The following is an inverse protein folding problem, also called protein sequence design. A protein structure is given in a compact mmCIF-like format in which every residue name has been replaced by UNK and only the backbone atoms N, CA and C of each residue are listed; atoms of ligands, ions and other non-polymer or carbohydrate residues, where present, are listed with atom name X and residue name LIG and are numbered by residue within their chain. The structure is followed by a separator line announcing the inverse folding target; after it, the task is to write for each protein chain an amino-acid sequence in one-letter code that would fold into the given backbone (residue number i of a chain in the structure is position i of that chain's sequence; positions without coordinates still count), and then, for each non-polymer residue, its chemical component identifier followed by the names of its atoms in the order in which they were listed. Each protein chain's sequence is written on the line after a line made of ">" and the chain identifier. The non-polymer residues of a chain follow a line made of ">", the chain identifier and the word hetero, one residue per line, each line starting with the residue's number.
data_IF_764763513491
#
_entry.id   IF_764763513491
#
_cell.length_a   1.000
_cell.length_b   1.000
_cell.length_c   1.000
_cell.angle_alpha   90.00
_cell.angle_beta   90.00
_cell.angle_gamma   90.00
#
_symmetry.space_group_name_H-M   'P 1'
#
loop_
_entity.id
_entity.type
_entity.pdbx_description
1 polymer ?
#
# COMPACT_ATOMS: atom_id res chain seq x y z
N UNK A 1 18.09 -48.90 36.20
CA UNK A 1 17.07 -48.57 35.29
C UNK A 1 15.75 -47.89 36.07
N UNK A 2 15.14 -47.72 37.43
CA UNK A 2 14.10 -47.03 37.99
C UNK A 2 13.79 -45.19 37.74
N UNK A 3 15.70 -45.26 38.03
CA UNK A 3 15.72 -43.75 38.53
C UNK A 3 16.29 -42.77 36.99
N UNK A 4 16.72 -44.15 35.84
CA UNK A 4 16.35 -43.17 34.45
C UNK A 4 15.35 -43.21 34.29
N UNK A 5 14.05 -44.11 34.22
CA UNK A 5 12.74 -43.81 33.77
C UNK A 5 12.15 -42.30 34.78
N UNK A 6 12.37 -42.17 36.18
CA UNK A 6 11.93 -40.95 36.94
C UNK A 6 12.82 -40.19 36.49
N UNK A 7 13.86 -39.84 35.87
CA UNK A 7 14.56 -38.51 35.17
C UNK A 7 13.76 -38.50 34.01
N UNK A 8 13.68 -39.37 32.87
CA UNK A 8 13.17 -39.19 31.52
C UNK A 8 11.39 -38.27 32.04
N UNK A 9 10.79 -39.14 32.89
CA UNK A 9 9.41 -38.54 32.91
C UNK A 9 9.49 -37.23 33.09
N UNK A 10 10.75 -36.95 34.42
CA UNK A 10 10.48 -35.61 35.34
C UNK A 10 10.94 -34.43 34.03
N UNK A 11 11.62 -34.70 33.16
CA UNK A 11 11.75 -33.97 31.68
C UNK A 11 11.03 -33.80 30.59
N UNK A 12 10.30 -34.63 30.30
CA UNK A 12 9.19 -34.95 29.61
C UNK A 12 7.99 -34.10 30.12
N UNK A 13 8.03 -34.08 31.52
CA UNK A 13 6.53 -33.52 32.12
C UNK A 13 6.76 -31.64 32.32
N UNK A 14 8.16 -31.59 32.50
CA UNK A 14 8.61 -29.84 32.25
C UNK A 14 8.47 -29.63 31.30
N UNK A 15 9.44 -30.26 30.00
CA UNK A 15 9.28 -29.89 28.50
C UNK A 15 7.79 -29.92 28.01
N UNK A 16 6.66 -30.52 28.26
CA UNK A 16 5.52 -30.96 28.06
C UNK A 16 4.81 -29.36 28.83
N UNK A 17 5.05 -29.09 29.87
CA UNK A 17 4.46 -27.55 30.45
C UNK A 17 5.01 -26.98 29.49
N UNK A 18 6.15 -26.48 29.46
CA UNK A 18 7.60 -25.21 28.51
C UNK A 18 6.44 -25.23 27.20
N UNK A 19 6.54 -26.07 26.24
CA UNK A 19 5.58 -26.31 25.26
C UNK A 19 4.35 -26.23 24.80
N UNK A 20 3.64 -26.38 26.29
CA UNK A 20 2.35 -26.33 26.10
C UNK A 20 1.70 -24.90 26.40
N UNK A 21 2.41 -23.77 27.10
CA UNK A 21 2.50 -22.66 27.46
C UNK A 21 2.65 -21.95 25.70
N UNK A 22 3.77 -21.88 25.32
CA UNK A 22 4.14 -21.71 23.98
C UNK A 22 3.05 -21.54 23.42
N UNK A 23 2.28 -23.10 22.65
CA UNK A 23 1.18 -23.71 21.61
C UNK A 23 0.03 -22.45 22.78
N UNK A 24 0.21 -22.29 23.46
CA UNK A 24 -1.40 -21.45 23.78
C UNK A 24 -0.89 -20.54 23.62
N UNK A 25 0.05 -19.72 24.29
CA UNK A 25 0.33 -18.64 23.59
C UNK A 25 -0.06 -17.62 22.29
N UNK A 26 0.39 -18.56 21.35
CA UNK A 26 0.58 -18.92 19.78
C UNK A 26 -0.72 -19.28 19.50
N UNK A 27 -1.76 -19.96 19.97
CA UNK A 27 -3.10 -19.89 19.74
C UNK A 27 -3.87 -18.63 20.20
N UNK A 28 -3.57 -18.00 21.47
CA UNK A 28 -3.91 -16.86 21.65
C UNK A 28 -3.55 -15.30 20.83
N UNK A 29 -2.24 -15.44 20.21
CA UNK A 29 -1.74 -14.36 19.32
C UNK A 29 -2.71 -14.59 17.69
N UNK A 30 -2.54 -15.97 17.53
CA UNK A 30 -3.62 -16.81 16.14
C UNK A 30 -5.01 -16.05 16.46
N UNK A 31 -5.72 -15.90 17.46
CA UNK A 31 -7.09 -15.40 17.56
C UNK A 31 -6.77 -13.89 17.50
N UNK A 32 -6.00 -13.38 18.04
CA UNK A 32 -5.89 -11.66 17.99
C UNK A 32 -5.83 -10.86 16.42
N UNK A 33 -5.15 -12.03 15.24
CA UNK A 33 -4.78 -11.54 14.51
C UNK A 33 -6.30 -12.24 13.42
N UNK A 34 -6.88 -13.08 13.84
CA UNK A 34 -8.42 -13.13 13.09
C UNK A 34 -9.05 -11.94 13.66
N UNK A 35 -9.18 -11.45 14.20
CA UNK A 35 -10.02 -10.35 15.03
C UNK A 35 -9.65 -8.99 14.49
N UNK A 36 -8.07 -7.96 14.55
CA UNK A 36 -7.46 -7.58 14.04
C UNK A 36 -6.05 -7.96 12.68
N UNK A 37 -6.87 -7.73 11.45
CA UNK A 37 -6.43 -7.63 10.55
C UNK A 37 -5.10 -6.44 10.21
N UNK A 38 -4.31 -7.05 9.79
CA UNK A 38 -2.88 -6.14 9.75
C UNK A 38 -3.50 -4.33 8.39
N UNK A 39 -3.71 -3.69 9.15
CA UNK A 39 -4.33 -2.53 8.44
C UNK A 39 -3.91 -2.14 7.27
N UNK A 40 -4.84 -2.48 6.58
CA UNK A 40 -4.35 -1.99 5.19
C UNK A 40 -5.37 -0.83 4.48
N UNK A 41 -5.17 0.17 3.12
CA UNK A 41 -6.13 0.70 2.90
C UNK A 41 -7.09 0.11 1.60
N UNK A 42 -7.98 -0.32 2.64
CA UNK A 42 -9.40 -0.67 1.68
C UNK A 42 -9.46 -0.11 0.37
N UNK A 43 -10.23 -0.65 -0.07
CA UNK A 43 -10.98 -0.24 -1.37
C UNK A 43 -12.12 0.48 -1.63
N UNK A 44 -12.74 0.38 -0.56
CA UNK A 44 -13.76 1.81 -0.16
C UNK A 44 -13.28 2.84 -0.38
N UNK A 45 -11.85 2.78 0.68
CA UNK A 45 -11.16 4.07 0.80
C UNK A 45 -10.75 4.52 -0.09
N UNK A 46 -10.20 4.02 -1.45
CA UNK A 46 -9.58 3.82 -2.36
C UNK A 46 -10.75 4.76 -3.29
N UNK A 47 -11.66 4.14 -3.23
CA UNK A 47 -13.29 4.90 -3.76
C UNK A 47 -14.21 5.85 -3.55
N UNK A 48 -14.07 6.01 -2.50
CA UNK A 48 -14.44 7.19 -1.58
C UNK A 48 -13.66 8.18 -2.18
N UNK A 49 -11.90 8.02 -2.20
CA UNK A 49 -10.90 8.99 -2.34
C UNK A 49 -10.81 9.31 -3.65
N UNK A 50 -11.21 8.67 -4.71
CA UNK A 50 -11.28 8.75 -6.33
C UNK A 50 -11.98 9.95 -6.48
N UNK A 51 -11.10 10.37 -7.72
CA UNK A 51 -11.64 11.42 -8.82
C UNK A 51 -12.83 10.70 -9.19
N UNK A 52 -14.20 11.21 -9.76
CA UNK A 52 -14.63 10.91 -11.00
C UNK A 52 -13.69 11.07 -12.49
N UNK A 53 -13.78 10.14 -13.07
CA UNK A 53 -13.90 10.06 -14.46
C UNK A 53 -14.53 11.03 -15.46
N UNK A 54 -13.41 12.00 -16.21
CA UNK A 54 -13.86 12.92 -16.96
C UNK A 54 -14.96 12.22 -17.74
N UNK A 55 -16.19 13.37 -18.37
CA UNK A 55 -17.18 12.59 -18.96
C UNK A 55 -16.92 12.41 -20.42
N UNK A 56 -15.31 13.17 -21.10
CA UNK A 56 -15.17 12.80 -22.15
C UNK A 56 -13.41 12.06 -21.97
N UNK A 57 -13.70 10.71 -22.67
CA UNK A 57 -12.43 9.65 -22.75
C UNK A 57 -12.15 10.20 -24.26
N UNK A 58 -10.69 10.02 -24.24
CA UNK A 58 -10.11 9.90 -25.56
C UNK A 58 -10.40 8.39 -26.32
N UNK A 59 -10.49 8.32 -27.34
CA UNK A 59 -10.50 6.72 -28.00
C UNK A 59 -9.10 5.75 -27.75
N UNK A 60 -9.34 5.22 -27.08
CA UNK A 60 -8.01 4.28 -26.98
C UNK A 60 -7.32 3.70 -28.11
N UNK A 61 -8.03 3.22 -29.53
CA UNK A 61 -7.23 3.15 -30.28
C UNK A 61 -6.16 4.56 -30.61
N UNK A 62 -6.88 5.32 -30.57
CA UNK A 62 -5.51 6.73 -31.31
C UNK A 62 -4.63 6.82 -29.79
N UNK A 63 -4.71 6.49 -28.72
CA UNK A 63 -3.61 6.37 -28.16
C UNK A 63 -2.84 5.37 -27.84
N UNK A 64 -3.42 4.18 -28.29
CA UNK A 64 -2.68 3.29 -28.82
C UNK A 64 -1.67 3.45 -29.92
N UNK A 65 -2.30 3.63 -30.98
CA UNK A 65 -1.69 4.22 -32.16
C UNK A 65 -0.45 5.26 -32.39
N UNK A 66 -0.97 6.67 -31.38
CA UNK A 66 0.21 7.45 -31.00
C UNK A 66 1.73 6.60 -30.57
N UNK A 67 1.30 6.46 -29.06
CA UNK A 67 2.40 5.78 -29.02
C UNK A 67 2.91 3.98 -29.36
N UNK A 68 2.37 3.63 -29.99
CA UNK A 68 2.89 2.51 -30.95
C UNK A 68 2.66 0.99 -30.40
N UNK A 69 2.28 1.29 -29.77
CA UNK A 69 1.47 0.03 -28.95
C UNK A 69 0.49 -0.79 -29.62
N UNK A 70 1.41 -1.90 -29.98
CA UNK A 70 0.12 -2.90 -30.64
C UNK A 70 -0.64 -3.46 -29.69
N UNK A 71 -1.96 -3.44 -29.87
CA UNK A 71 -3.40 -3.79 -29.42
C UNK A 71 -2.66 -5.65 -28.99
N UNK A 72 -2.56 -6.28 -29.77
CA UNK A 72 -2.49 -7.79 -29.55
C UNK A 72 -1.42 -8.13 -28.11
N UNK A 73 -0.80 -6.81 -27.53
CA UNK A 73 0.64 -7.17 -26.50
C UNK A 73 -0.23 -6.38 -25.20
N UNK A 74 -1.36 -6.03 -25.29
CA UNK A 74 -2.01 -5.26 -24.40
C UNK A 74 -2.83 -6.41 -23.01
N UNK A 75 -2.03 -6.36 -22.07
CA UNK A 75 -2.71 -7.53 -21.15
C UNK A 75 -3.88 -7.02 -20.54
N UNK A 76 -3.79 -5.51 -19.85
CA UNK A 76 -4.76 -4.60 -18.63
C UNK A 76 -4.55 -3.73 -19.33
N UNK A 77 -5.88 -2.95 -19.27
CA UNK A 77 -5.93 -1.54 -19.25
C UNK A 77 -6.54 -1.41 -18.20
N UNK A 78 -6.27 0.23 -17.47
CA UNK A 78 -6.97 0.72 -16.09
C UNK A 78 -6.95 1.96 -16.43
N UNK A 79 -7.87 2.92 -16.61
CA UNK A 79 -8.21 4.50 -16.54
C UNK A 79 -8.65 4.97 -15.16
N UNK A 80 -7.85 6.20 -14.25
CA UNK A 80 -8.00 6.55 -13.51
C UNK A 80 -8.13 7.69 -13.65
N UNK A 81 -8.98 8.51 -12.89
CA UNK A 81 -9.14 10.30 -13.03
C UNK A 81 -7.67 10.65 -12.05
N UNK A 82 -7.15 11.82 -12.41
CA UNK A 82 -5.87 12.69 -11.83
C UNK A 82 -5.60 13.71 -12.08
N UNK A 83 -6.06 14.47 -10.96
CA UNK A 83 -6.40 16.00 -11.01
C UNK A 83 -7.33 16.84 -12.50
N UNK A 84 -8.35 15.67 -12.39
CA UNK A 84 -9.65 15.77 -13.26
C UNK A 84 -9.05 15.36 -14.89
N UNK A 85 -7.99 14.64 -14.92
CA UNK A 85 -7.24 14.25 -16.08
C UNK A 85 -7.53 12.95 -16.22
N UNK A 86 -8.11 11.88 -17.64
CA UNK A 86 -7.99 10.61 -17.35
C UNK A 86 -6.32 10.14 -17.95
N UNK A 87 -5.94 8.96 -17.20
CA UNK A 87 -4.72 8.34 -16.78
C UNK A 87 -4.59 6.77 -17.28
N UNK A 88 -4.05 6.67 -18.54
CA UNK A 88 -4.04 5.92 -18.77
C UNK A 88 -2.84 4.77 -18.18
N UNK A 89 -3.23 3.73 -17.67
CA UNK A 89 -2.98 2.62 -17.47
C UNK A 89 -2.27 1.25 -18.14
N UNK A 90 -1.30 0.94 -19.27
CA UNK A 90 -1.67 0.18 -20.17
C UNK A 90 -0.50 -0.80 -19.74
N UNK A 91 -0.43 -1.71 -19.23
CA UNK A 91 0.54 -2.93 -19.17
C UNK A 91 0.63 -3.99 -20.34
N UNK A 92 1.29 -4.62 -20.56
CA UNK A 92 2.23 -5.32 -21.77
C UNK A 92 2.71 -6.41 -21.01
N UNK A 93 3.14 -7.67 -21.85
CA UNK A 93 3.99 -8.49 -21.21
C UNK A 93 5.64 -7.73 -20.79
N UNK A 94 6.22 -6.78 -21.18
CA UNK A 94 7.49 -6.54 -20.85
C UNK A 94 7.91 -5.24 -20.12
N UNK A 95 6.34 -4.31 -20.18
CA UNK A 95 6.43 -2.91 -19.47
C UNK A 95 4.97 -2.70 -18.99
N UNK A 96 5.05 -1.76 -18.31
CA UNK A 96 3.73 -0.52 -17.85
C UNK A 96 4.34 0.71 -18.56
N UNK A 97 2.94 1.32 -19.23
CA UNK A 97 2.59 2.47 -19.77
C UNK A 97 2.03 3.55 -18.89
N UNK A 98 2.27 4.48 -18.78
CA UNK A 98 1.17 5.45 -18.15
C UNK A 98 1.43 6.75 -18.85
N UNK A 99 -0.01 6.94 -19.39
CA UNK A 99 0.21 8.19 -20.21
C UNK A 99 -1.64 8.91 -20.06
N UNK A 100 -1.09 10.29 -19.97
CA UNK A 100 -2.74 11.06 -19.67
C UNK A 100 -3.26 11.17 -21.17
N UNK A 101 -4.47 11.19 -20.70
CA UNK A 101 -5.60 11.46 -22.09
C UNK A 101 -5.06 12.36 -22.94
N UNK A 102 -4.60 13.40 -22.22
CA UNK A 102 -3.89 14.46 -23.44
C UNK A 102 -2.83 14.30 -23.91
N UNK A 103 -2.64 13.90 -25.34
CA UNK A 103 -1.75 13.36 -25.75
C UNK A 103 -0.94 14.10 -26.07
N UNK A 104 -0.35 15.12 -25.93
CA UNK A 104 0.52 16.49 -25.94
C UNK A 104 1.35 16.48 -24.68
N UNK A 105 1.23 15.28 -23.99
CA UNK A 105 2.31 15.24 -22.63
C UNK A 105 2.24 13.59 -22.47
N UNK A 106 3.82 13.13 -22.67
CA UNK A 106 4.19 11.90 -23.11
C UNK A 106 4.24 10.98 -21.18
N UNK A 107 4.08 12.30 -20.64
CA UNK A 107 4.26 11.45 -19.14
C UNK A 107 3.46 12.97 -18.21
N UNK A 108 2.52 12.03 -17.31
CA UNK A 108 1.97 13.13 -16.38
C UNK A 108 3.37 13.80 -14.95
N UNK A 109 4.03 14.86 -15.33
CA UNK A 109 4.14 15.23 -14.39
C UNK A 109 4.18 15.22 -12.58
N UNK A 110 4.70 14.57 -11.98
CA UNK A 110 4.33 14.34 -10.47
C UNK A 110 5.26 15.22 -9.71
N UNK A 111 4.74 16.32 -9.51
CA UNK A 111 4.93 17.54 -9.10
C UNK A 111 5.04 17.28 -7.21
N UNK A 112 5.83 18.18 -6.75
CA UNK A 112 5.44 18.08 -4.95
C UNK A 112 4.14 18.90 -5.21
N UNK A 113 3.63 19.87 -5.65
CA UNK A 113 2.54 20.26 -5.62
C UNK A 113 1.03 18.85 -5.93
N UNK A 114 1.58 18.20 -7.10
CA UNK A 114 0.63 17.20 -7.43
C UNK A 114 0.48 16.08 -6.06
N UNK A 115 1.51 15.71 -5.44
CA UNK A 115 1.94 15.33 -4.33
C UNK A 115 0.84 15.71 -2.95
N UNK A 116 1.08 16.98 -2.75
CA UNK A 116 0.82 17.51 -1.63
C UNK A 116 -0.94 18.14 -1.79
N UNK A 117 -1.45 17.88 -3.13
CA UNK A 117 -2.83 17.99 -3.64
C UNK A 117 -3.42 16.45 -2.73
N UNK A 118 -3.01 15.27 -3.82
CA UNK A 118 -3.63 14.10 -3.28
C UNK A 118 -3.64 13.61 -1.66
N UNK A 119 -2.26 14.52 -0.81
CA UNK A 119 -2.28 14.34 0.66
C UNK A 119 -3.07 15.14 1.44
N UNK A 120 -3.82 16.28 0.83
CA UNK A 120 -4.88 17.19 1.37
C UNK A 120 -6.13 16.43 0.99
N UNK A 121 -6.46 15.76 0.32
CA UNK A 121 -7.89 15.00 -0.17
C UNK A 121 -7.61 13.92 0.64
N UNK A 122 -6.80 13.38 1.07
CA UNK A 122 -6.94 12.22 1.83
C UNK A 122 -6.78 12.67 3.42
N UNK A 123 -5.95 13.45 4.00
CA UNK A 123 -6.10 13.63 5.15
C UNK A 123 -6.17 16.16 5.34
N UNK A 124 -7.43 16.06 6.21
CA UNK A 124 -6.78 17.44 5.69
C UNK A 124 -6.76 18.21 6.98
N UNK A 125 -5.66 17.98 7.61
CA UNK A 125 -5.15 18.29 8.55
C UNK A 125 -3.64 19.01 8.51
N UNK A 126 -2.83 20.11 9.81
CA UNK A 126 -1.74 20.29 9.20
C UNK A 126 -0.99 19.22 9.28
N UNK A 127 0.23 19.59 8.50
CA UNK A 127 1.50 18.60 8.29
C UNK A 127 2.50 18.98 9.46
N UNK A 128 3.26 17.86 10.29
CA UNK A 128 3.81 18.32 11.24
C UNK A 128 5.43 17.86 10.96
N UNK A 129 5.61 16.72 9.77
CA UNK A 129 6.50 16.24 9.39
C UNK A 129 6.65 15.80 8.52
N UNK A 130 7.82 15.40 7.52
CA UNK A 130 7.71 14.91 6.54
C UNK A 130 8.94 14.39 5.99
N UNK A 131 8.87 13.07 6.03
CA UNK A 131 10.46 11.57 5.71
C UNK A 131 10.12 10.92 4.80
N UNK A 132 11.19 11.19 4.00
CA UNK A 132 11.56 10.28 2.62
C UNK A 132 12.16 9.09 3.07
N UNK A 133 11.29 7.95 2.57
CA UNK A 133 11.58 6.66 2.90
C UNK A 133 12.35 5.41 1.37
N UNK A 134 13.36 5.31 1.85
CA UNK A 134 14.39 4.77 0.30
C UNK A 134 13.96 2.95 0.82
N UNK A 135 13.85 2.69 1.88
CA UNK A 135 13.67 0.95 2.69
C UNK A 135 12.45 0.60 3.23
N UNK A 136 12.12 -0.70 3.84
CA UNK A 136 11.47 -1.02 4.39
C UNK A 136 10.96 -0.59 5.66
N UNK A 137 10.09 -0.06 6.04
CA UNK A 137 9.38 0.33 7.01
C UNK A 137 8.31 -0.81 7.87
N UNK A 138 8.44 -0.70 8.94
CA UNK A 138 7.50 -1.71 9.86
C UNK A 138 5.95 -1.50 9.32
N UNK A 139 5.76 -0.54 8.67
CA UNK A 139 4.48 -0.76 8.10
C UNK A 139 4.41 -0.86 6.17
N UNK A 140 5.83 -0.64 5.85
CA UNK A 140 5.71 -1.05 4.56
C UNK A 140 6.25 -2.09 3.88
N UNK A 141 5.98 -3.75 4.48
CA UNK A 141 6.51 -4.79 4.40
C UNK A 141 6.65 -5.58 3.31
N UNK A 142 5.68 -5.57 2.24
CA UNK A 142 5.87 -6.03 1.29
C UNK A 142 6.68 -5.83 0.32
N UNK A 143 7.61 -6.85 -0.51
CA UNK A 143 8.12 -6.81 -1.74
C UNK A 143 7.77 -6.03 -2.69
N UNK A 144 6.41 -5.93 -3.23
CA UNK A 144 5.18 -5.22 -4.07
C UNK A 144 5.77 -3.66 -4.05
N UNK A 145 6.06 -3.08 -2.66
CA UNK A 145 6.10 -1.90 -2.36
C UNK A 145 7.65 -1.36 -2.46
N UNK A 146 8.81 -2.46 -2.90
CA UNK A 146 9.78 -1.70 -3.63
C UNK A 146 10.32 -1.05 -4.64
N UNK A 147 9.24 -1.58 -5.91
CA UNK A 147 9.66 -0.21 -7.18
C UNK A 147 8.49 0.84 -7.19
N UNK A 148 7.86 1.16 -6.02
CA UNK A 148 6.99 2.37 -6.11
C UNK A 148 8.39 2.90 -4.62
N UNK A 149 9.20 2.99 -4.68
CA UNK A 149 10.35 3.39 -3.44
C UNK A 149 10.74 4.57 -4.28
N UNK A 150 11.29 5.88 -4.34
CA UNK A 150 11.33 6.40 -2.64
C UNK A 150 9.78 6.81 -2.82
N UNK A 151 9.72 6.85 -0.45
CA UNK A 151 7.76 7.20 -0.84
C UNK A 151 8.50 8.46 0.13
N UNK A 152 7.49 9.11 0.38
CA UNK A 152 7.07 10.38 1.11
C UNK A 152 5.71 9.80 2.48
N UNK A 153 6.77 10.43 3.42
CA UNK A 153 5.74 9.89 4.78
C UNK A 153 5.41 11.05 5.57
N UNK A 154 4.03 11.28 5.78
CA UNK A 154 3.41 12.75 6.41
C UNK A 154 3.10 12.38 7.23
N UNK A 155 3.36 13.57 8.28
CA UNK A 155 2.55 13.28 9.70
C UNK A 155 1.82 14.49 10.07
N UNK A 156 0.71 14.01 10.24
CA UNK A 156 -0.43 14.94 10.85
C UNK A 156 -0.97 15.07 12.11
N UNK A 157 -0.88 16.61 12.63
CA UNK A 157 -1.28 16.87 14.04
C UNK A 157 -2.81 16.76 13.67
N UNK A 158 -4.14 15.78 13.63
CA UNK A 158 -5.00 15.76 13.95
C UNK A 158 -5.01 14.72 15.03
N UNK A 159 -6.36 14.64 15.56
CA UNK A 159 -6.98 14.02 16.64
C UNK A 159 -6.46 12.26 16.48
N UNK A 160 -6.29 11.75 14.96
CA UNK A 160 -6.10 10.38 15.81
C UNK A 160 -4.47 9.80 14.92
N UNK A 161 -3.51 11.42 14.94
CA UNK A 161 -2.08 11.18 14.55
C UNK A 161 -1.83 10.55 13.37
N UNK A 162 -2.63 10.55 12.01
CA UNK A 162 -2.24 9.95 10.85
C UNK A 162 -1.33 10.18 10.56
N UNK A 163 -0.50 8.74 9.85
CA UNK A 163 0.58 8.94 9.11
C UNK A 163 0.06 8.37 7.32
N UNK A 164 0.90 8.52 6.41
CA UNK A 164 0.26 8.62 5.25
C UNK A 164 1.74 7.99 4.26
N UNK A 165 1.90 7.35 3.58
CA UNK A 165 2.43 6.92 2.96
C UNK A 165 2.52 7.08 1.29
N UNK A 166 2.99 7.70 0.57
CA UNK A 166 2.89 8.10 -0.73
C UNK A 166 3.92 7.78 -1.74
N UNK A 167 3.71 7.33 -2.91
CA UNK A 167 4.96 6.95 -3.76
C UNK A 167 5.23 8.21 -4.34
N UNK A 168 6.91 8.90 -4.65
CA UNK A 168 7.18 9.61 -5.53
C UNK A 168 6.80 9.72 -6.82
N UNK A 169 7.08 8.77 -7.34
CA UNK A 169 6.75 8.20 -8.84
C UNK A 169 5.48 8.35 -8.77
N UNK A 170 4.14 7.76 -8.50
CA UNK A 170 3.08 7.87 -8.66
C UNK A 170 2.27 8.53 -8.30
N UNK A 171 2.54 9.46 -6.97
CA UNK A 171 1.49 10.01 -6.61
C UNK A 171 0.38 9.10 -5.54
N UNK A 172 0.39 7.87 -5.77
CA UNK A 172 -0.25 6.82 -5.23
C UNK A 172 0.06 6.95 -3.71
N UNK A 173 -1.05 7.06 -3.03
CA UNK A 173 -1.10 6.46 -1.55
C UNK A 173 -1.10 5.29 -1.27
N UNK A 174 -0.19 5.02 -1.04
CA UNK A 174 -0.08 3.31 -0.26
C UNK A 174 -0.26 2.70 1.16
N UNK A 175 -0.15 3.67 2.23
CA UNK A 175 -0.82 3.48 3.44
C UNK A 175 -0.92 4.51 4.39
N UNK A 176 -2.46 4.42 4.76
CA UNK A 176 -2.60 5.58 5.95
C UNK A 176 -2.52 4.45 7.62
N UNK A 177 -2.39 5.09 8.14
CA UNK A 177 -2.32 4.66 9.87
C UNK A 177 -2.85 6.04 10.46
N UNK A 178 -4.23 5.44 11.50
CA UNK A 178 -4.24 6.05 12.45
C UNK A 178 -3.18 5.63 13.86
N UNK A 179 -3.40 6.36 14.91
CA UNK A 179 -2.69 6.49 16.09
C UNK A 179 -3.14 4.63 17.09
N UNK A 180 -4.55 4.48 17.00
CA UNK A 180 -4.68 3.04 17.23
C UNK A 180 -4.25 1.76 16.35
N UNK A 181 -4.21 1.65 15.13
CA UNK A 181 -3.76 0.76 14.18
C UNK A 181 -2.59 0.92 14.56
N UNK A 182 -1.38 1.57 14.88
CA UNK A 182 -0.09 2.04 15.21
C UNK A 182 0.06 1.07 16.40
N UNK A 183 -0.48 1.04 17.26
CA UNK A 183 -0.37 0.49 18.99
C UNK A 183 -1.29 -0.81 18.98
N UNK A 184 -1.39 -1.27 17.96
CA UNK A 184 -2.54 -2.81 17.69
C UNK A 184 -1.68 -3.59 17.58
N UNK A 185 -0.76 -3.02 16.71
CA UNK A 185 0.02 -4.19 15.36
C UNK A 185 1.45 -4.22 15.98
#
# INVERSE_FOLDING_TARGET
>A
MKKLKSFVFSIHRVLGTVICLFFFMWFVSGLVLIYHHFPDITDEQKYEKAESLPSLLPDLHNILAYHQIEEGKVKSLSIKSFQGQALFSIKTKDSTYLFCADTTQDVFPITSKTIDNVVKSWVNAPITKIDTIYQRDQWIMYSSYMHKMPMYKYYFNDAEKHQLYISTKTAEVQQMRDKHQRLRA
#
